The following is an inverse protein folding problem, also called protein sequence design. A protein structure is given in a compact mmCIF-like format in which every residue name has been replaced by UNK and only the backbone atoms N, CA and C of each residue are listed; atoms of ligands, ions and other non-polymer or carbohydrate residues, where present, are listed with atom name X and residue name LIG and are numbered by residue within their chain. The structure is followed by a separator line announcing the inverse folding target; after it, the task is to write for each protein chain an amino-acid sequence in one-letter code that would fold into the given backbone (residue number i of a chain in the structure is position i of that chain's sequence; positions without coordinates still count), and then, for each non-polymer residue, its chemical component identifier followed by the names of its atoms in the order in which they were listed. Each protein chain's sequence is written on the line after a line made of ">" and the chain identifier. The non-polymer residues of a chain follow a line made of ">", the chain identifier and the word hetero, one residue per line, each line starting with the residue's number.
data_IF_693125210397
#
_entry.id   IF_693125210397
#
_cell.length_a   1.000
_cell.length_b   1.000
_cell.length_c   1.000
_cell.angle_alpha   90.00
_cell.angle_beta   90.00
_cell.angle_gamma   90.00
#
_symmetry.space_group_name_H-M   'P 1'
#
loop_
_entity.id
_entity.type
_entity.pdbx_description
1 polymer ?
#
# COMPACT_ATOMS: atom_id res chain seq x y z
N UNK A 1 -19.76 4.39 -5.87
CA UNK A 1 -19.13 4.00 -6.93
C UNK A 1 -17.75 4.89 -6.85
N UNK A 2 -17.33 3.52 -6.08
CA UNK A 2 -14.98 3.97 -5.51
C UNK A 2 -14.64 3.26 -6.40
N UNK A 3 -14.34 3.91 -7.50
CA UNK A 3 -13.15 3.26 -8.53
C UNK A 3 -11.69 3.50 -8.18
N UNK A 4 -11.79 2.58 -7.62
CA UNK A 4 -9.77 1.99 -6.95
C UNK A 4 -9.27 1.62 -8.75
N UNK A 5 -8.60 2.58 -8.91
CA UNK A 5 -7.93 2.40 -9.99
C UNK A 5 -6.87 1.86 -10.11
N UNK A 6 -6.26 0.71 -10.64
CA UNK A 6 -4.77 -0.27 -10.57
C UNK A 6 -4.21 0.23 -11.57
N UNK A 7 -3.63 1.48 -11.74
CA UNK A 7 -2.66 1.86 -12.62
C UNK A 7 -2.07 0.95 -12.68
N UNK A 8 -1.06 0.00 -13.54
CA UNK A 8 -0.61 -0.78 -13.96
C UNK A 8 0.46 -0.30 -15.40
N UNK A 9 1.81 0.64 -14.38
CA UNK A 9 2.26 1.10 -15.60
C UNK A 9 3.72 0.10 -15.90
N UNK A 10 4.20 -0.40 -16.67
CA UNK A 10 5.39 -0.83 -17.05
C UNK A 10 6.64 -0.04 -17.21
N UNK A 11 7.40 -0.14 -16.12
CA UNK A 11 8.87 0.61 -16.58
C UNK A 11 9.95 -0.24 -15.54
N UNK A 12 10.94 -0.69 -16.41
CA UNK A 12 11.99 -0.77 -16.51
C UNK A 12 12.66 -1.72 -14.94
N UNK A 13 13.60 -2.63 -15.14
CA UNK A 13 14.40 -3.69 -14.56
C UNK A 13 15.71 -2.79 -13.98
N UNK A 14 15.61 -2.01 -12.77
CA UNK A 14 16.48 -2.45 -11.76
C UNK A 14 16.21 -3.01 -10.26
N UNK A 15 17.17 -3.71 -9.98
CA UNK A 15 17.30 -4.86 -9.10
C UNK A 15 17.76 -4.04 -8.07
N UNK A 16 17.42 -2.66 -7.46
CA UNK A 16 17.14 -2.21 -6.20
C UNK A 16 16.42 -3.11 -5.33
N UNK A 17 16.56 -3.92 -4.19
CA UNK A 17 15.03 -4.10 -3.15
C UNK A 17 14.57 -2.81 -2.59
N UNK A 18 14.44 -1.95 -4.14
CA UNK A 18 13.73 -0.79 -3.62
C UNK A 18 12.82 -0.68 -2.96
N UNK A 19 12.22 -0.12 -1.69
CA UNK A 19 11.41 -0.37 -1.15
C UNK A 19 10.53 0.91 -2.29
N UNK A 20 8.85 0.08 -2.03
CA UNK A 20 8.21 0.55 -3.63
C UNK A 20 7.55 1.45 -3.42
N UNK A 21 7.39 2.64 -3.25
CA UNK A 21 6.43 4.29 -2.74
C UNK A 21 5.95 4.12 -3.84
N UNK A 22 4.44 4.45 -3.28
CA UNK A 22 3.44 5.33 -4.39
C UNK A 22 2.90 6.43 -3.52
N UNK A 23 2.45 7.31 -4.33
CA UNK A 23 2.08 8.70 -3.64
C UNK A 23 0.63 8.58 -4.36
N UNK A 24 -0.53 8.85 -4.01
CA UNK A 24 -1.87 9.40 -3.98
C UNK A 24 -1.64 11.02 -4.34
N UNK A 25 -2.29 11.66 -4.94
CA UNK A 25 -2.66 12.49 -5.41
C UNK A 25 -4.65 13.12 -5.92
N UNK A 26 -4.71 14.15 -5.34
CA UNK A 26 -5.87 14.29 -6.02
C UNK A 26 -6.68 14.71 -7.24
N UNK A 27 -7.76 14.76 -7.79
CA UNK A 27 -8.03 15.92 -9.53
C UNK A 27 -7.07 16.87 -9.40
N UNK A 28 -6.94 17.70 -8.34
CA UNK A 28 -6.21 19.09 -8.16
C UNK A 28 -4.64 18.86 -8.01
N UNK A 29 -3.86 17.73 -8.03
CA UNK A 29 -2.41 17.42 -7.90
C UNK A 29 -1.79 17.33 -6.44
N UNK A 30 -2.93 17.76 -5.17
CA UNK A 30 -2.29 17.37 -4.24
C UNK A 30 -1.93 16.01 -3.87
N UNK A 31 -1.34 16.03 -3.00
CA UNK A 31 -1.08 14.65 -2.07
C UNK A 31 -1.75 14.36 -0.82
N UNK A 32 -2.33 13.39 -1.08
CA UNK A 32 -3.62 12.76 -0.51
C UNK A 32 -3.19 11.31 0.68
N UNK A 33 -2.15 11.18 -0.25
CA UNK A 33 -1.60 10.13 1.06
C UNK A 33 0.00 9.32 0.08
N UNK A 34 -0.01 8.29 0.90
CA UNK A 34 1.87 7.43 0.18
C UNK A 34 1.27 6.25 1.08
N UNK A 35 1.32 5.01 -0.11
CA UNK A 35 2.15 4.01 0.65
C UNK A 35 3.41 3.26 0.27
N UNK A 36 3.92 2.59 1.34
CA UNK A 36 5.50 1.95 0.97
C UNK A 36 5.07 0.36 1.59
N UNK A 37 5.88 -0.69 -0.05
CA UNK A 37 5.99 -1.54 0.16
C UNK A 37 7.67 -2.19 1.12
N UNK A 38 7.55 -2.78 1.56
CA UNK A 38 9.21 -2.80 2.63
C UNK A 38 9.68 -4.63 1.47
N UNK A 39 10.69 -4.74 1.63
CA UNK A 39 11.68 -6.06 0.94
C UNK A 39 10.84 -7.38 1.78
N UNK A 40 10.12 -7.11 2.64
CA UNK A 40 9.35 -8.79 3.18
C UNK A 40 7.84 -8.47 2.77
N UNK A 41 7.61 -7.63 2.07
CA UNK A 41 6.04 -7.17 0.76
C UNK A 41 4.97 -6.92 2.38
N UNK A 42 5.26 -5.84 3.27
CA UNK A 42 4.22 -5.61 4.13
C UNK A 42 4.86 -3.89 3.03
N UNK A 43 3.16 -4.00 3.58
CA UNK A 43 2.65 -2.37 2.51
C UNK A 43 2.05 -1.53 4.03
N UNK A 44 2.89 -0.54 4.43
CA UNK A 44 2.36 0.88 5.21
C UNK A 44 1.27 1.74 3.96
N UNK A 45 0.09 2.26 4.96
CA UNK A 45 -0.12 3.28 4.51
C UNK A 45 -0.18 4.62 4.95
N UNK A 46 0.42 5.44 4.62
CA UNK A 46 0.13 6.89 4.86
C UNK A 46 -0.94 7.94 4.78
N UNK A 47 -1.48 8.87 5.58
CA UNK A 47 -2.03 9.98 5.30
C UNK A 47 -1.13 11.16 4.52
N UNK A 48 -2.07 12.28 4.04
CA UNK A 48 -1.41 13.50 3.22
C UNK A 48 -0.38 14.18 4.19
N UNK A 49 -0.14 13.99 5.81
CA UNK A 49 0.85 14.47 6.84
C UNK A 49 1.45 13.70 6.87
N UNK A 50 1.83 12.12 6.54
CA UNK A 50 2.79 11.12 6.65
C UNK A 50 2.57 10.65 7.96
N UNK A 51 1.32 10.48 8.29
CA UNK A 51 1.37 9.35 9.78
C UNK A 51 0.52 8.29 9.24
N UNK A 52 1.26 6.82 9.91
CA UNK A 52 0.59 5.83 9.03
C UNK A 52 -0.36 5.37 9.70
N UNK A 53 -1.12 5.24 8.49
CA UNK A 53 -3.34 4.83 8.89
C UNK A 53 -2.98 3.61 8.89
N UNK A 54 -2.55 2.60 8.22
CA UNK A 54 -2.73 1.17 8.04
C UNK A 54 -1.92 0.57 7.93
N UNK A 55 -1.78 -0.74 7.69
CA UNK A 55 -0.25 -1.62 7.65
C UNK A 55 -0.99 -3.34 6.81
N UNK A 56 -0.39 -3.53 6.09
CA UNK A 56 -0.93 -5.00 5.54
C UNK A 56 0.54 -6.27 5.09
N UNK A 57 0.00 -7.42 5.80
CA UNK A 57 0.87 -8.26 5.57
C UNK A 57 0.07 -9.13 4.69
N UNK A 58 1.24 -9.88 4.23
CA UNK A 58 0.72 -10.78 3.30
C UNK A 58 1.61 -12.32 3.22
N UNK A 59 0.75 -13.74 3.91
CA UNK A 59 1.55 -14.30 4.51
C UNK A 59 1.06 -15.52 3.88
N UNK A 60 1.63 -16.53 3.20
CA UNK A 60 0.61 -17.76 1.97
C UNK A 60 -0.66 -17.32 1.68
N UNK A 61 -0.60 -16.30 0.91
CA UNK A 61 -1.86 -15.92 0.42
C UNK A 61 -2.59 -15.28 0.89
N UNK A 62 -2.46 -14.94 1.92
CA UNK A 62 -3.72 -14.43 3.42
C UNK A 62 -3.18 -13.01 3.55
N UNK A 63 -3.75 -11.65 3.33
CA UNK A 63 -3.20 -10.41 3.73
C UNK A 63 -4.33 -10.15 5.02
N UNK A 64 -3.17 -9.96 5.48
CA UNK A 64 -3.99 -9.47 7.01
C UNK A 64 -3.77 -7.76 7.15
N UNK A 65 -5.02 -7.11 7.30
CA UNK A 65 -4.48 -5.90 7.26
C UNK A 65 -4.89 -4.60 8.63
N UNK A 66 -3.90 -4.28 9.49
CA UNK A 66 -4.14 -3.82 10.35
C UNK A 66 -4.09 -2.01 11.08
N UNK A 67 -5.13 -1.42 11.95
CA UNK A 67 -5.08 -0.19 11.76
C UNK A 67 -3.83 0.49 12.26
N UNK A 68 -3.67 1.82 12.66
CA UNK A 68 -2.79 2.48 13.16
C UNK A 68 -2.20 2.40 14.61
N UNK A 69 -3.55 1.98 15.03
CA UNK A 69 -3.19 0.81 16.56
C UNK A 69 -2.40 0.10 16.75
N UNK A 70 -2.26 -0.89 15.52
CA UNK A 70 -1.39 -2.21 14.97
C UNK A 70 -2.63 -3.44 15.54
N UNK A 71 -3.81 -2.71 15.82
CA UNK A 71 -5.08 -3.80 15.85
C UNK A 71 -5.62 -4.16 14.14
N UNK A 72 -5.62 -5.97 14.60
CA UNK A 72 -6.34 -6.57 13.19
C UNK A 72 -7.75 -5.94 13.21
N UNK A 73 -7.80 -5.20 11.55
CA UNK A 73 -9.21 -4.86 10.94
C UNK A 73 -10.11 -5.78 10.31
N UNK A 74 -9.34 -6.99 9.67
CA UNK A 74 -9.57 -7.54 8.97
C UNK A 74 -8.44 -8.33 8.02
N UNK A 75 -8.72 -9.02 7.22
CA UNK A 75 -8.17 -10.43 6.40
C UNK A 75 -8.79 -10.75 5.03
N UNK A 76 -8.12 -10.37 3.60
CA UNK A 76 -8.20 -11.16 2.66
C UNK A 76 -7.23 -12.33 2.33
N UNK A 77 -8.07 -12.90 1.38
CA UNK A 77 -7.26 -14.08 0.58
C UNK A 77 -7.04 -13.64 -0.43
N UNK A 78 -6.12 -13.22 -1.71
CA UNK A 78 -6.47 -13.32 -3.03
C UNK A 78 -5.71 -14.66 -3.37
N UNK A 79 -7.22 -15.47 -3.77
CA UNK A 79 -7.06 -17.05 -4.96
C UNK A 79 -6.78 -15.91 -6.06
N UNK A 80 -5.67 -16.80 -5.94
CA UNK A 80 -5.12 -16.51 -7.93
C UNK A 80 -5.97 -17.46 -8.83
#
# INVERSE_FOLDING_TARGET
>A
MTKILFALTPAALATKVSAQQRTFYDATGKIVGRSSTDSQGTVTNYDSRGRAISRETTSSGTTTVYNASGRNVGRFTTKR
#
